data_IF_974053422613
#
_entry.id   IF_974053422613
#
_cell.length_a   1.000
_cell.length_b   1.000
_cell.length_c   1.000
_cell.angle_alpha   90.00
_cell.angle_beta   90.00
_cell.angle_gamma   90.00
#
_symmetry.space_group_name_H-M   'P 1'
#
loop_
_entity.id
_entity.type
_entity.pdbx_description
1 polymer ?
#
# COMPACT_ATOMS: atom_id res chain seq x y z
N UNK A 1 -18.87 46.08 5.76
CA UNK A 1 -18.32 44.82 5.53
C UNK A 1 -17.20 45.05 5.16
N UNK A 2 -16.25 45.24 5.40
CA UNK A 2 -15.07 45.29 4.86
C UNK A 2 -14.40 44.37 3.82
N UNK A 3 -14.61 44.16 2.67
CA UNK A 3 -13.69 43.37 1.83
C UNK A 3 -12.34 42.59 2.23
N UNK A 4 -12.15 41.26 2.77
CA UNK A 4 -10.96 41.08 2.93
C UNK A 4 -10.44 39.97 1.59
N UNK A 5 -9.29 41.07 0.90
CA UNK A 5 -8.78 40.55 -0.35
C UNK A 5 -7.75 39.26 0.01
N UNK A 6 -7.72 38.17 -0.24
CA UNK A 6 -6.98 37.15 -0.27
C UNK A 6 -6.31 36.71 -1.47
N UNK A 7 -4.93 36.71 -1.36
CA UNK A 7 -4.16 36.16 -2.51
C UNK A 7 -3.49 35.26 -1.86
N UNK A 8 -3.32 33.77 -2.39
CA UNK A 8 -3.11 32.94 -2.15
C UNK A 8 -1.62 32.52 -3.65
N UNK A 9 -0.78 32.26 -2.90
CA UNK A 9 0.31 31.86 -3.92
C UNK A 9 0.91 30.56 -3.48
N UNK A 10 0.42 29.53 -4.04
CA UNK A 10 0.61 28.28 -3.82
C UNK A 10 2.15 27.58 -3.78
N UNK A 11 2.47 28.40 -4.82
CA UNK A 11 4.18 28.08 -5.29
C UNK A 11 4.88 27.91 -4.23
N UNK A 12 4.66 29.33 -3.09
CA UNK A 12 5.90 29.63 -2.06
C UNK A 12 5.02 29.32 -0.51
N UNK A 13 3.77 29.14 -0.57
CA UNK A 13 2.96 28.43 1.15
C UNK A 13 2.67 30.11 1.65
N UNK A 14 2.35 31.46 0.92
CA UNK A 14 2.96 32.50 1.58
C UNK A 14 1.15 32.91 0.95
N UNK A 15 0.44 33.35 1.87
CA UNK A 15 -0.88 34.13 1.96
C UNK A 15 -1.15 35.15 2.56
N UNK A 16 -1.50 36.43 1.25
CA UNK A 16 -1.43 37.80 1.27
C UNK A 16 -2.92 38.54 1.99
N UNK A 17 -3.32 38.72 2.97
CA UNK A 17 -4.60 38.93 3.77
C UNK A 17 -3.86 40.35 4.18
N UNK A 18 -4.81 41.18 3.35
CA UNK A 18 -4.51 42.55 3.43
C UNK A 18 -3.47 43.67 3.39
N UNK A 19 -2.89 43.30 2.05
CA UNK A 19 -1.28 43.56 1.84
C UNK A 19 -0.37 42.97 2.97
N UNK A 20 -0.72 41.82 3.55
CA UNK A 20 0.43 41.59 4.45
C UNK A 20 0.47 40.15 4.54
N UNK A 21 1.80 39.87 4.14
CA UNK A 21 2.40 38.15 4.13
C UNK A 21 2.09 37.39 5.28
N UNK A 22 1.82 36.19 5.20
CA UNK A 22 1.58 35.07 6.06
C UNK A 22 1.68 33.71 5.50
N UNK A 23 2.09 32.93 6.54
CA UNK A 23 2.28 31.22 6.42
C UNK A 23 1.69 30.96 7.63
N UNK A 24 0.88 29.43 6.46
CA UNK A 24 0.05 28.34 7.64
C UNK A 24 1.42 27.44 8.04
N UNK A 25 1.03 27.06 9.54
CA UNK A 25 2.09 26.68 10.14
C UNK A 25 1.18 24.85 9.76
N UNK A 26 2.09 23.87 10.64
CA UNK A 26 1.80 22.33 10.48
C UNK A 26 -0.11 22.40 11.43
N UNK A 27 -0.04 23.25 12.54
CA UNK A 27 -1.37 23.26 13.50
C UNK A 27 -2.64 24.68 12.10
N UNK A 28 -2.29 24.75 11.13
CA UNK A 28 -3.36 25.08 10.96
C UNK A 28 -3.89 26.84 10.84
N UNK A 29 -2.40 27.08 11.37
CA UNK A 29 -2.36 28.44 12.39
C UNK A 29 -1.92 30.03 10.99
N UNK A 30 -2.41 30.65 10.74
CA UNK A 30 -1.75 31.83 10.00
C UNK A 30 -0.56 32.53 10.72
N UNK A 31 0.91 32.44 10.32
CA UNK A 31 2.04 33.05 11.11
C UNK A 31 2.29 34.50 10.07
N UNK A 32 2.40 35.62 10.84
CA UNK A 32 3.56 36.28 9.84
C UNK A 32 4.43 36.06 9.44
N UNK A 33 4.44 36.67 7.91
CA UNK A 33 5.98 35.88 7.60
C UNK A 33 7.24 36.41 8.25
N UNK A 34 7.23 37.48 8.74
CA UNK A 34 8.19 38.28 9.61
C UNK A 34 8.56 37.74 10.94
N UNK A 35 7.39 36.64 11.46
CA UNK A 35 7.98 35.81 12.22
C UNK A 35 8.62 34.06 12.15
N UNK A 36 8.60 34.00 11.11
CA UNK A 36 9.18 32.66 10.27
C UNK A 36 10.80 32.90 10.44
N UNK A 37 11.09 31.95 10.59
CA UNK A 37 12.69 32.17 10.79
C UNK A 37 13.29 32.01 9.21
N UNK A 38 14.36 32.88 8.90
CA UNK A 38 14.64 32.00 7.47
C UNK A 38 15.25 30.85 6.61
N UNK A 39 15.61 29.96 8.29
CA UNK A 39 15.47 28.65 8.32
C UNK A 39 14.93 27.82 7.85
N UNK A 40 13.43 28.21 7.98
CA UNK A 40 11.98 26.96 7.92
C UNK A 40 11.75 27.98 6.56
N UNK A 41 11.61 28.67 6.41
CA UNK A 41 11.26 29.22 4.64
C UNK A 41 12.54 28.66 3.56
N UNK A 42 13.54 28.42 4.37
CA UNK A 42 14.32 27.96 3.11
C UNK A 42 13.99 26.36 2.93
N UNK A 43 13.60 26.03 4.06
CA UNK A 43 12.81 24.57 3.67
C UNK A 43 12.05 24.15 3.39
N UNK A 44 11.13 25.06 3.59
CA UNK A 44 9.75 24.85 2.66
C UNK A 44 9.75 25.18 1.30
N UNK A 45 10.32 26.37 0.62
CA UNK A 45 11.17 26.59 -0.41
C UNK A 45 11.38 25.57 -1.18
N UNK A 46 12.81 24.72 -0.76
CA UNK A 46 13.09 23.36 -1.03
C UNK A 46 12.36 22.25 -1.33
N UNK A 47 11.04 22.03 -0.20
CA UNK A 47 10.66 21.17 -0.22
C UNK A 47 9.36 21.43 -1.26
N UNK A 48 8.89 22.07 -1.03
CA UNK A 48 8.17 22.49 -2.33
C UNK A 48 8.16 22.37 -4.04
N UNK A 49 9.59 22.62 -4.03
CA UNK A 49 10.44 22.59 -5.22
C UNK A 49 10.45 21.24 -5.72
N UNK A 50 11.08 20.31 -4.61
CA UNK A 50 11.06 18.87 -4.83
C UNK A 50 9.41 18.64 -4.44
N UNK A 51 8.56 18.37 -4.16
CA UNK A 51 7.15 18.32 -4.59
C UNK A 51 6.89 18.81 -5.88
N UNK A 52 7.44 19.69 -6.47
CA UNK A 52 6.94 19.86 -7.63
C UNK A 52 7.18 19.24 -8.56
N UNK A 53 8.57 18.82 -8.62
CA UNK A 53 9.39 17.98 -9.45
C UNK A 53 8.57 16.43 -9.40
N UNK A 54 8.36 15.64 -8.05
CA UNK A 54 7.54 14.78 -8.03
C UNK A 54 5.95 14.45 -8.18
N UNK A 55 5.26 15.59 -8.65
CA UNK A 55 3.64 15.54 -8.89
C UNK A 55 3.92 15.12 -10.41
N UNK A 56 4.61 16.30 -11.25
CA UNK A 56 5.27 16.00 -12.54
C UNK A 56 5.34 14.72 -12.88
N UNK A 57 6.60 13.68 -12.15
CA UNK A 57 7.24 12.27 -12.11
C UNK A 57 5.70 11.70 -11.72
N UNK A 58 4.72 11.84 -10.92
CA UNK A 58 4.02 11.00 -10.79
C UNK A 58 2.98 11.19 -11.51
N UNK A 59 2.56 12.20 -12.42
CA UNK A 59 1.97 12.32 -13.42
C UNK A 59 2.13 11.27 -14.67
N UNK A 60 3.51 11.58 -15.00
CA UNK A 60 4.42 10.90 -15.77
C UNK A 60 3.87 9.07 -15.64
N UNK A 61 4.20 9.08 -14.96
CA UNK A 61 4.26 7.72 -14.52
C UNK A 61 2.83 6.87 -14.12
N UNK A 62 2.00 7.74 -14.00
CA UNK A 62 0.91 7.40 -13.69
C UNK A 62 -0.01 7.54 -15.65
N UNK A 63 0.22 8.36 -16.43
CA UNK A 63 -0.46 8.14 -17.68
C UNK A 63 0.25 7.08 -18.47
N UNK A 64 1.78 6.75 -17.78
CA UNK A 64 2.53 5.77 -18.59
C UNK A 64 1.61 4.09 -18.20
N UNK A 65 1.19 4.22 -17.05
CA UNK A 65 0.66 3.17 -16.60
C UNK A 65 -0.56 2.96 -17.49
N UNK A 66 -1.49 4.44 -17.12
CA UNK A 66 -3.02 3.92 -17.59
C UNK A 66 -2.51 3.40 -19.12
N UNK A 67 -2.09 4.07 -19.83
CA UNK A 67 -1.92 3.74 -21.79
C UNK A 67 -1.22 2.71 -21.52
N UNK A 68 -0.06 2.23 -21.20
CA UNK A 68 0.43 0.70 -21.17
C UNK A 68 -0.50 -0.05 -20.60
N UNK A 69 -1.63 -0.06 -19.64
CA UNK A 69 -2.90 -1.45 -19.75
C UNK A 69 -3.99 -1.11 -20.08
N UNK A 70 -4.21 0.18 -21.27
CA UNK A 70 -4.78 0.41 -22.00
C UNK A 70 -4.76 -0.47 -23.71
N UNK A 71 -3.51 -0.16 -23.64
CA UNK A 71 -3.24 -0.62 -25.04
C UNK A 71 -2.82 -2.53 -25.04
N UNK A 72 -2.54 -2.75 -24.10
CA UNK A 72 -2.67 -4.14 -23.89
C UNK A 72 -4.05 -4.93 -23.54
N UNK A 73 -4.71 -4.33 -23.38
CA UNK A 73 -6.44 -4.97 -22.93
C UNK A 73 -7.25 -4.50 -24.56
N UNK A 74 -6.75 -3.54 -25.05
CA UNK A 74 -7.20 -3.53 -26.49
C UNK A 74 -6.45 -4.35 -27.75
N UNK A 75 -5.24 -4.54 -27.71
CA UNK A 75 -4.68 -5.84 -28.24
C UNK A 75 -5.50 -7.28 -27.99
N UNK A 76 -5.69 -7.40 -26.97
CA UNK A 76 -6.43 -9.00 -26.48
C UNK A 76 -7.59 -8.73 -26.39
N UNK A 77 -8.29 -7.22 -26.45
CA UNK A 77 -9.79 -7.44 -27.50
C UNK A 77 -9.88 -7.66 -28.45
N UNK A 78 -8.67 -7.27 -29.75
CA UNK A 78 -8.32 -7.66 -30.63
C UNK A 78 -8.42 -9.13 -31.35
N UNK A 79 -6.94 -9.93 -30.49
CA UNK A 79 -7.20 -11.06 -30.60
C UNK A 79 -8.29 -11.86 -30.39
N UNK A 80 -9.49 -11.48 -29.02
CA UNK A 80 -10.25 -12.36 -28.73
C UNK A 80 -11.18 -11.92 -29.95
N UNK A 81 -11.43 -10.76 -30.59
CA UNK A 81 -12.76 -10.67 -31.55
C UNK A 81 -12.39 -11.55 -32.98
N UNK A 82 -11.03 -11.16 -33.59
CA UNK A 82 -10.73 -12.28 -34.46
C UNK A 82 -10.19 -13.79 -34.51
N UNK A 83 -9.91 -13.99 -33.42
CA UNK A 83 -9.40 -15.31 -33.11
C UNK A 83 -9.98 -15.84 -32.10
N UNK A 84 -10.87 -15.49 -31.24
CA UNK A 84 -11.81 -16.41 -29.98
C UNK A 84 -10.64 -16.42 -28.96
N UNK A 85 -9.70 -16.05 -28.83
CA UNK A 85 -8.62 -16.71 -28.23
C UNK A 85 -8.29 -15.67 -27.57
N UNK A 86 -7.89 -15.38 -25.86
CA UNK A 86 -7.76 -14.86 -24.99
C UNK A 86 -6.24 -14.97 -24.53
N UNK A 87 -5.26 -14.02 -24.81
CA UNK A 87 -3.79 -13.90 -24.58
C UNK A 87 -3.47 -14.07 -23.25
N UNK A 88 -3.27 -15.16 -22.59
CA UNK A 88 -3.53 -15.79 -20.85
C UNK A 88 -5.05 -15.87 -20.09
N UNK A 89 -5.06 -16.32 -19.13
CA UNK A 89 -6.30 -16.28 -17.89
C UNK A 89 -6.55 -14.89 -17.67
N UNK A 90 -8.35 -15.26 -17.84
CA UNK A 90 -9.20 -14.13 -17.01
C UNK A 90 -7.72 -13.11 -16.00
N UNK A 91 -7.59 -13.83 -15.40
CA UNK A 91 -6.61 -13.12 -14.10
C UNK A 91 -5.39 -13.96 -14.17
N UNK A 92 -4.36 -13.35 -14.67
CA UNK A 92 -2.78 -13.97 -14.88
C UNK A 92 -2.22 -13.03 -15.04
N UNK A 93 -0.55 -12.95 -15.09
CA UNK A 93 0.76 -12.73 -15.76
C UNK A 93 0.53 -13.16 -16.92
N UNK A 94 0.65 -11.61 -17.75
CA UNK A 94 1.10 -11.60 -19.07
C UNK A 94 2.31 -11.08 -19.64
N UNK A 95 2.20 -11.97 -20.81
CA UNK A 95 4.35 -11.55 -21.46
C UNK A 95 3.65 -11.32 -22.96
N UNK A 96 4.22 -10.33 -23.44
CA UNK A 96 4.08 -9.78 -24.78
C UNK A 96 5.86 -9.33 -25.05
N UNK A 97 5.71 -10.21 -26.38
CA UNK A 97 7.17 -9.78 -27.23
C UNK A 97 7.25 -8.86 -28.60
N UNK A 98 8.01 -7.84 -28.55
CA UNK A 98 8.32 -7.68 -30.28
C UNK A 98 8.52 -8.27 -30.96
N UNK A 99 8.49 -8.62 -32.30
CA UNK A 99 8.32 -9.57 -33.30
C UNK A 99 10.08 -9.62 -33.56
N UNK A 100 10.63 -8.88 -33.24
CA UNK A 100 12.37 -9.26 -33.31
C UNK A 100 12.64 -9.79 -32.57
N UNK A 101 12.03 -10.11 -31.01
CA UNK A 101 12.27 -10.25 -29.98
C UNK A 101 13.43 -9.76 -29.13
N UNK A 102 13.58 -8.78 -29.20
CA UNK A 102 14.88 -7.72 -28.71
C UNK A 102 13.84 -7.37 -27.25
N UNK A 103 12.36 -7.06 -27.26
CA UNK A 103 11.94 -6.18 -26.70
C UNK A 103 10.86 -7.07 -25.89
N UNK A 104 10.48 -7.47 -24.55
CA UNK A 104 9.31 -7.86 -23.75
C UNK A 104 8.74 -6.90 -22.62
N UNK A 105 7.55 -6.58 -22.75
CA UNK A 105 6.80 -5.86 -21.96
C UNK A 105 6.08 -7.31 -21.33
N UNK A 106 6.14 -7.71 -19.34
CA UNK A 106 5.01 -8.37 -18.70
C UNK A 106 4.53 -8.11 -17.60
N UNK A 107 3.02 -7.99 -17.53
CA UNK A 107 2.35 -7.69 -16.68
C UNK A 107 2.15 -8.41 -15.56
N UNK A 108 2.58 -8.47 -14.23
CA UNK A 108 2.58 -9.22 -12.87
C UNK A 108 0.95 -8.68 -12.17
N UNK A 109 0.53 -9.88 -12.03
CA UNK A 109 -0.61 -9.30 -10.86
C UNK A 109 -0.42 -9.67 -9.90
N UNK A 110 0.05 -9.32 -8.89
CA UNK A 110 -0.13 -9.70 -7.51
C UNK A 110 -1.48 -9.27 -6.63
N UNK A 111 -1.79 -10.12 -6.14
CA UNK A 111 -3.02 -10.38 -5.44
C UNK A 111 -2.44 -9.56 -3.87
N UNK A 112 -2.42 -8.30 -3.68
CA UNK A 112 -2.27 -7.73 -2.55
C UNK A 112 -2.87 -7.83 -1.18
N UNK A 113 -2.73 -9.54 -0.50
CA UNK A 113 -3.54 -9.81 0.56
C UNK A 113 -3.47 -8.61 1.55
N UNK A 114 -3.98 -7.69 2.19
CA UNK A 114 -3.75 -6.91 3.70
C UNK A 114 -4.40 -7.52 4.61
N UNK A 115 -4.02 -7.96 5.75
CA UNK A 115 -4.55 -8.36 7.05
C UNK A 115 -5.41 -7.08 7.71
N UNK A 116 -6.50 -7.71 8.27
CA UNK A 116 -6.99 -6.74 9.04
C UNK A 116 -6.74 -6.82 10.57
N UNK A 117 -7.49 -5.97 11.43
CA UNK A 117 -6.92 -6.06 12.68
C UNK A 117 -7.18 -6.98 13.27
N UNK A 118 -8.23 -7.92 13.21
CA UNK A 118 -8.79 -9.22 13.56
C UNK A 118 -7.55 -10.08 13.32
N UNK A 119 -6.63 -10.15 12.68
CA UNK A 119 -5.39 -11.45 12.95
C UNK A 119 -4.38 -10.83 14.42
N UNK A 120 -4.43 -9.86 15.12
CA UNK A 120 -4.03 -9.69 16.14
C UNK A 120 -4.80 -10.43 17.34
N UNK A 121 -6.28 -10.72 17.30
CA UNK A 121 -6.96 -11.79 18.01
C UNK A 121 -7.01 -12.74 17.82
N UNK A 122 -6.41 -12.82 16.98
CA UNK A 122 -5.97 -14.33 16.27
C UNK A 122 -4.94 -15.04 16.85
N UNK A 123 -3.67 -13.97 16.79
CA UNK A 123 -2.30 -14.14 17.46
C UNK A 123 -2.52 -14.78 19.52
N UNK A 124 -3.80 -13.68 19.71
CA UNK A 124 -3.88 -14.29 21.37
C UNK A 124 -4.56 -15.40 21.43
N UNK A 125 -5.57 -16.00 20.79
CA UNK A 125 -6.09 -16.81 20.59
C UNK A 125 -5.08 -18.20 20.37
N UNK A 126 -3.99 -18.00 19.56
CA UNK A 126 -3.17 -18.92 19.57
C UNK A 126 -2.26 -18.75 20.56
N UNK A 127 -2.05 -18.14 21.48
CA UNK A 127 -1.07 -17.99 22.09
C UNK A 127 -1.24 -18.93 23.26
N UNK A 128 -2.54 -18.39 23.83
CA UNK A 128 -3.50 -18.99 24.69
C UNK A 128 -3.58 -20.66 24.64
N UNK A 129 -3.93 -20.83 23.39
CA UNK A 129 -4.11 -22.08 22.77
C UNK A 129 -2.58 -22.99 23.42
N UNK A 130 -1.41 -22.30 22.50
CA UNK A 130 -0.22 -23.16 22.59
C UNK A 130 0.70 -22.31 24.27
N UNK A 131 0.30 -21.90 25.41
CA UNK A 131 0.73 -21.73 26.24
C UNK A 131 0.16 -23.41 27.29
N UNK A 132 -0.70 -23.79 27.23
CA UNK A 132 -2.03 -24.64 27.38
C UNK A 132 -1.22 -25.75 26.97
N UNK A 133 -0.90 -25.99 26.00
CA UNK A 133 -0.23 -27.28 25.28
C UNK A 133 1.39 -27.45 25.28
N UNK A 134 2.05 -26.05 25.51
CA UNK A 134 3.80 -26.15 26.25
C UNK A 134 4.42 -27.46 26.99
N UNK A 135 3.40 -28.08 27.94
CA UNK A 135 4.03 -29.15 28.05
C UNK A 135 3.51 -30.51 27.42
N UNK A 136 2.97 -30.54 26.11
CA UNK A 136 2.66 -31.91 25.42
C UNK A 136 2.93 -31.70 23.73
N UNK A 137 2.68 -30.08 23.19
CA UNK A 137 3.36 -29.57 21.92
C UNK A 137 4.14 -30.25 20.75
N UNK A 138 4.33 -30.33 19.97
CA UNK A 138 5.07 -30.62 19.23
C UNK A 138 6.01 -29.39 19.44
N UNK A 139 7.06 -29.15 18.80
CA UNK A 139 8.20 -27.93 18.82
C UNK A 139 7.55 -27.69 17.73
N UNK A 140 7.20 -28.02 16.67
CA UNK A 140 7.22 -28.08 15.26
C UNK A 140 6.24 -26.72 15.12
N UNK A 141 5.13 -27.04 15.64
CA UNK A 141 4.23 -26.49 15.62
C UNK A 141 4.20 -24.94 16.70
N UNK A 142 4.72 -24.96 17.33
CA UNK A 142 5.77 -23.62 18.28
C UNK A 142 6.45 -22.76 17.53
N UNK A 143 7.13 -23.81 16.42
CA UNK A 143 7.97 -23.49 15.60
C UNK A 143 7.14 -21.98 14.32
N UNK A 144 6.31 -22.89 14.07
CA UNK A 144 5.39 -22.06 12.64
C UNK A 144 4.64 -20.98 13.07
N UNK A 145 4.24 -21.20 14.50
CA UNK A 145 3.35 -19.89 14.42
C UNK A 145 4.28 -18.69 15.38
N UNK A 146 5.53 -19.14 15.29
CA UNK A 146 6.60 -18.25 15.88
C UNK A 146 6.45 -17.18 14.34
N UNK A 147 7.22 -18.21 13.54
CA UNK A 147 7.19 -17.66 12.21
C UNK A 147 6.34 -16.59 11.65
N UNK A 148 5.12 -17.34 11.95
CA UNK A 148 4.03 -16.76 10.83
C UNK A 148 3.58 -15.32 11.63
N UNK A 149 4.06 -15.14 13.11
CA UNK A 149 3.90 -14.02 13.39
C UNK A 149 4.93 -12.81 14.30
N UNK A 150 6.05 -13.48 14.43
CA UNK A 150 6.92 -13.25 14.72
C UNK A 150 8.24 -12.78 13.07
N UNK A 151 8.14 -11.15 12.75
CA UNK A 151 8.65 -11.25 11.54
C UNK A 151 9.47 -9.44 11.57
N UNK A 152 10.33 -9.74 11.64
CA UNK A 152 11.71 -8.78 11.91
C UNK A 152 11.45 -7.51 11.32
N UNK A 153 10.09 -7.57 10.71
CA UNK A 153 9.59 -6.34 10.50
C UNK A 153 8.01 -5.55 10.69
N UNK A 154 7.96 -4.65 11.02
CA UNK A 154 7.08 -3.81 11.61
C UNK A 154 5.79 -4.02 10.77
N UNK A 155 4.61 -5.21 10.87
CA UNK A 155 3.47 -5.27 9.64
C UNK A 155 3.88 -6.11 8.73
N UNK A 156 4.66 -6.41 8.85
CA UNK A 156 4.95 -7.26 7.86
C UNK A 156 4.49 -9.54 8.31
N UNK A 157 3.99 -9.68 8.08
CA UNK A 157 3.13 -10.75 8.69
C UNK A 157 4.27 -12.34 7.37
N UNK A 158 4.09 -13.01 7.61
CA UNK A 158 4.61 -14.11 6.64
C UNK A 158 3.42 -14.88 6.17
N UNK A 159 3.07 -14.70 4.95
CA UNK A 159 2.05 -15.26 4.46
C UNK A 159 2.12 -16.79 4.51
N UNK A 160 3.18 -17.62 3.84
CA UNK A 160 2.94 -18.60 3.72
C UNK A 160 3.19 -19.72 4.72
N UNK A 161 3.70 -19.14 5.98
CA UNK A 161 3.46 -19.75 7.35
C UNK A 161 2.00 -19.84 7.78
N UNK A 162 1.46 -18.61 7.47
CA UNK A 162 0.08 -17.98 8.16
C UNK A 162 -1.06 -19.04 7.48
N UNK A 163 -0.81 -19.35 5.95
CA UNK A 163 -1.35 -20.51 5.03
C UNK A 163 -1.04 -21.91 5.56
N UNK A 164 0.12 -21.99 6.00
CA UNK A 164 0.50 -23.67 6.07
C UNK A 164 -0.31 -23.30 7.94
N UNK A 165 -0.35 -22.61 8.89
CA UNK A 165 -1.18 -22.68 9.82
C UNK A 165 -2.98 -23.31 9.27
N UNK A 166 -3.21 -22.39 8.77
CA UNK A 166 -4.61 -22.59 8.17
C UNK A 166 -4.41 -24.44 7.77
N UNK A 167 -3.77 -24.68 7.25
CA UNK A 167 -3.95 -26.43 6.59
C UNK A 167 -3.50 -27.34 8.25
N UNK A 168 -3.67 -26.96 9.22
CA UNK A 168 -3.41 -27.63 10.53
C UNK A 168 -4.61 -28.24 10.86
N UNK A 169 -4.85 -29.32 10.60
CA UNK A 169 -6.64 -29.78 11.28
C UNK A 169 -6.14 -30.50 12.71
N UNK A 170 -6.80 -29.00 13.35
CA UNK A 170 -6.78 -29.46 14.97
C UNK A 170 -8.08 -29.23 15.87
N UNK A 171 -8.25 -30.43 16.41
CA UNK A 171 -9.69 -30.50 17.61
C UNK A 171 -9.80 -29.71 18.42
N UNK A 172 -9.48 -28.55 18.30
CA UNK A 172 -9.49 -27.45 19.25
C UNK A 172 -10.24 -26.34 18.74
N UNK A 173 -11.31 -25.76 19.71
CA UNK A 173 -12.21 -24.90 19.82
C UNK A 173 -11.55 -23.65 19.54
N UNK A 174 -10.16 -23.14 20.69
CA UNK A 174 -10.01 -22.14 20.45
C UNK A 174 -9.14 -22.49 19.20
N UNK A 175 -8.42 -22.88 18.52
CA UNK A 175 -7.70 -23.16 17.86
C UNK A 175 -8.29 -22.98 16.43
N UNK A 176 -9.52 -23.46 16.58
CA UNK A 176 -10.92 -23.50 15.16
C UNK A 176 -11.36 -21.94 15.14
N UNK A 177 -11.52 -21.12 16.31
CA UNK A 177 -12.22 -19.77 16.70
C UNK A 177 -10.65 -19.10 15.67
N UNK A 178 -9.85 -19.19 16.53
CA UNK A 178 -8.21 -18.61 15.55
C UNK A 178 -8.44 -18.51 14.08
N UNK A 179 -8.70 -19.42 13.70
CA UNK A 179 -8.60 -19.68 12.32
C UNK A 179 -9.56 -19.30 11.19
N UNK A 180 -10.66 -19.24 12.02
CA UNK A 180 -11.79 -18.20 11.41
C UNK A 180 -11.14 -16.82 11.41
N UNK A 181 -10.90 -16.21 12.96
CA UNK A 181 -10.78 -14.83 13.11
C UNK A 181 -9.58 -14.98 11.74
N UNK A 182 -8.31 -15.37 11.43
CA UNK A 182 -7.17 -15.01 10.73
C UNK A 182 -8.22 -15.20 9.39
N UNK A 183 -8.97 -15.95 8.77
CA UNK A 183 -10.17 -16.14 7.40
C UNK A 183 -10.79 -14.60 7.48
N UNK A 184 -11.47 -14.13 8.31
CA UNK A 184 -12.04 -13.33 8.18
C UNK A 184 -10.84 -11.90 8.37
N UNK A 185 -9.92 -11.79 8.75
CA UNK A 185 -8.68 -10.81 8.80
C UNK A 185 -8.09 -10.84 6.69
N UNK A 186 -8.30 -11.85 6.67
CA UNK A 186 -7.90 -11.57 5.03
C UNK A 186 -9.23 -10.95 4.19
N UNK A 187 -8.41 -9.62 3.74
CA UNK A 187 -9.12 -9.30 2.47
C UNK A 187 -8.06 -9.03 1.24
#
# INVERSE_FOLDING_TARGET
MEAVIIEEKPETGVIVMNGREFMTDAKGRLVPLVNVSAQDKLEDETVRKIIGYAKELNAQIARFRDHTIGDMNSFDALLAQEYGVFKGGRKGNKTYHSFDGLMRVTLQVADQITFGPQLQIAKTLIDECLNEWSADSRPEIQAIVTRAFNTDQEGKINKSELFMLLRLDIPDDRWNRAMDAIRASMR
#
